data_IF_972151244688
#
_entry.id   IF_972151244688
#
_cell.length_a   1.000
_cell.length_b   1.000
_cell.length_c   1.000
_cell.angle_alpha   90.00
_cell.angle_beta   90.00
_cell.angle_gamma   90.00
#
_symmetry.space_group_name_H-M   'P 1'
#
loop_
_entity.id
_entity.type
_entity.pdbx_description
1 polymer ?
#
# COMPACT_ATOMS: atom_id res chain seq x y z
N UNK A 1 59.19 17.70 6.95
CA UNK A 1 58.64 16.02 7.02
C UNK A 1 56.81 15.95 7.32
N UNK A 2 56.60 15.38 6.10
CA UNK A 2 55.14 14.90 6.60
C UNK A 2 54.82 13.81 6.14
N UNK A 3 54.55 13.10 7.85
CA UNK A 3 54.17 11.59 7.87
C UNK A 3 52.90 11.17 7.54
N UNK A 4 52.75 10.25 6.16
CA UNK A 4 51.88 9.96 5.67
C UNK A 4 51.58 8.53 6.01
N UNK A 5 50.51 8.20 7.34
CA UNK A 5 50.04 7.30 7.73
C UNK A 5 49.07 6.59 6.18
N UNK A 6 49.31 4.83 6.42
CA UNK A 6 48.79 4.92 5.08
C UNK A 6 46.96 4.27 5.71
N UNK A 7 46.14 4.64 5.35
CA UNK A 7 45.01 4.39 5.83
C UNK A 7 44.67 3.10 5.26
N UNK A 8 44.72 2.14 6.12
CA UNK A 8 43.69 1.15 5.98
C UNK A 8 42.67 0.93 4.81
N UNK A 9 43.42 -0.15 3.83
CA UNK A 9 42.16 -0.41 2.68
C UNK A 9 41.98 -1.42 2.14
N UNK A 10 41.81 -2.37 3.60
CA UNK A 10 41.53 -4.05 3.50
C UNK A 10 40.51 -4.42 4.06
N UNK A 11 39.80 -3.10 5.22
CA UNK A 11 38.55 -3.12 5.55
C UNK A 11 37.14 -3.11 4.25
N UNK A 12 37.31 -2.21 3.29
CA UNK A 12 36.35 -1.97 2.41
C UNK A 12 36.65 -3.76 1.37
N UNK A 13 37.41 -4.48 1.33
CA UNK A 13 37.79 -5.46 0.33
C UNK A 13 36.39 -6.70 0.82
N UNK A 14 36.99 -6.76 2.20
CA UNK A 14 36.23 -8.06 3.23
C UNK A 14 34.29 -7.77 2.90
N UNK A 15 33.84 -6.72 3.08
CA UNK A 15 32.89 -6.33 2.98
C UNK A 15 32.04 -6.63 1.82
N UNK A 16 32.96 -6.30 0.72
CA UNK A 16 32.55 -6.67 -0.87
C UNK A 16 32.53 -7.81 -0.81
N UNK A 17 33.39 -8.68 -0.51
CA UNK A 17 33.74 -10.24 -0.90
C UNK A 17 31.98 -10.71 0.08
N UNK A 18 32.35 -10.55 0.96
CA UNK A 18 31.04 -10.95 2.39
C UNK A 18 29.41 -11.17 1.27
N UNK A 19 29.42 -9.73 0.89
CA UNK A 19 28.28 -9.97 0.20
C UNK A 19 28.26 -9.92 -1.47
N UNK A 20 29.26 -10.19 -1.80
CA UNK A 20 29.08 -11.19 -2.95
C UNK A 20 29.01 -12.82 -3.13
N UNK A 21 29.20 -13.18 -2.28
CA UNK A 21 29.33 -14.67 -1.50
C UNK A 21 27.84 -15.02 -1.11
N UNK A 22 26.92 -14.50 -0.93
CA UNK A 22 25.63 -15.14 -0.37
C UNK A 22 24.46 -14.21 -0.93
N UNK A 23 24.28 -13.85 -2.12
CA UNK A 23 22.96 -13.15 -2.30
C UNK A 23 22.07 -13.81 -1.91
N UNK A 24 21.14 -13.51 -0.96
CA UNK A 24 19.96 -13.89 -0.19
C UNK A 24 18.83 -14.37 -1.61
N UNK A 25 18.24 -15.49 -1.71
CA UNK A 25 17.36 -16.32 -3.07
C UNK A 25 16.87 -15.10 -3.49
N UNK A 26 16.28 -13.93 -2.23
CA UNK A 26 15.32 -12.76 -2.28
C UNK A 26 15.99 -11.62 -3.13
N UNK A 27 17.14 -11.48 -2.83
CA UNK A 27 18.07 -10.78 -3.98
C UNK A 27 18.08 -11.03 -5.52
N UNK A 28 17.97 -12.24 -6.01
CA UNK A 28 18.14 -12.75 -7.12
C UNK A 28 16.18 -13.07 -7.75
N UNK A 29 15.52 -12.50 -6.51
CA UNK A 29 13.74 -12.80 -6.93
C UNK A 29 13.62 -11.17 -7.50
N UNK A 30 14.12 -10.61 -6.38
CA UNK A 30 14.43 -8.94 -7.48
C UNK A 30 14.55 -8.57 -8.64
N UNK A 31 15.77 -9.11 -8.81
CA UNK A 31 17.00 -8.84 -10.13
C UNK A 31 15.51 -9.78 -11.42
N UNK A 32 15.32 -10.60 -11.22
CA UNK A 32 14.59 -11.64 -11.98
C UNK A 32 12.64 -10.64 -12.18
N UNK A 33 12.05 -10.13 -10.98
CA UNK A 33 11.03 -9.66 -11.72
C UNK A 33 10.87 -8.42 -10.52
N UNK A 34 12.08 -7.67 -11.47
CA UNK A 34 11.96 -5.99 -10.72
C UNK A 34 10.59 -4.94 -10.92
N UNK A 35 9.66 -5.31 -11.35
CA UNK A 35 8.67 -4.30 -11.42
C UNK A 35 7.01 -5.32 -10.85
N UNK A 36 6.73 -6.34 -10.51
CA UNK A 36 6.19 -6.96 -9.62
C UNK A 36 5.87 -6.37 -8.37
N UNK A 37 6.99 -6.67 -7.24
CA UNK A 37 7.03 -6.56 -6.44
C UNK A 37 6.04 -5.81 -5.51
N UNK A 38 6.25 -4.00 -6.07
CA UNK A 38 5.36 -3.19 -5.11
C UNK A 38 3.98 -3.55 -5.68
N UNK A 39 3.25 -3.92 -6.17
CA UNK A 39 2.16 -4.13 -6.78
C UNK A 39 1.13 -5.69 -5.30
N UNK A 40 2.23 -6.72 -5.56
CA UNK A 40 1.91 -7.94 -4.51
C UNK A 40 2.30 -7.67 -3.61
N UNK A 41 3.30 -7.10 -3.10
CA UNK A 41 2.76 -5.82 -1.43
C UNK A 41 2.03 -4.97 -1.37
N UNK A 42 1.78 -4.40 -1.91
CA UNK A 42 0.51 -3.01 -2.01
C UNK A 42 -0.85 -3.65 -1.64
N UNK A 43 -1.11 -3.85 -2.89
CA UNK A 43 -2.13 -4.61 -2.99
C UNK A 43 -3.03 -5.97 -1.86
N UNK A 44 -2.77 -7.08 -1.71
CA UNK A 44 -2.60 -7.76 -0.25
C UNK A 44 -3.28 -6.81 0.98
N UNK A 45 -1.90 -5.76 1.22
CA UNK A 45 -2.30 -5.07 2.34
C UNK A 45 -3.39 -4.07 2.30
N UNK A 46 -3.90 -3.51 1.15
CA UNK A 46 -5.10 -2.58 0.65
C UNK A 46 -5.98 -3.55 0.93
N UNK A 47 -6.60 -4.62 0.42
CA UNK A 47 -7.51 -5.62 0.56
C UNK A 47 -7.67 -6.18 1.99
N UNK A 48 -6.17 -6.68 2.20
CA UNK A 48 -6.71 -7.77 3.88
C UNK A 48 -7.42 -6.05 4.48
N UNK A 49 -6.36 -5.30 4.67
CA UNK A 49 -7.04 -3.55 5.89
C UNK A 49 -8.38 -3.98 5.58
N UNK A 50 -8.63 -3.58 4.38
CA UNK A 50 -10.01 -2.08 4.47
C UNK A 50 -11.17 -3.32 3.44
N UNK A 51 -11.06 -4.37 3.06
CA UNK A 51 -12.23 -5.41 2.31
C UNK A 51 -12.54 -6.31 3.41
N UNK A 52 -14.06 -5.52 3.95
CA UNK A 52 -14.74 -6.54 4.87
C UNK A 52 -15.55 -7.64 4.17
N UNK A 53 -14.62 -8.52 4.06
CA UNK A 53 -15.32 -10.25 3.42
C UNK A 53 -16.93 -10.39 4.71
N UNK A 54 -17.04 -10.04 5.62
CA UNK A 54 -18.12 -10.36 6.68
C UNK A 54 -18.15 -9.50 7.50
N UNK A 55 -19.55 -9.52 7.71
CA UNK A 55 -20.68 -8.16 8.53
C UNK A 55 -20.01 -8.47 10.02
N UNK A 56 -19.35 -7.86 11.12
CA UNK A 56 -18.81 -7.98 12.22
C UNK A 56 -20.44 -7.47 13.01
N UNK A 57 -20.82 -8.16 14.08
CA UNK A 57 -21.89 -7.77 14.86
C UNK A 57 -21.14 -6.94 16.17
N UNK A 58 -21.93 -5.92 16.31
CA UNK A 58 -20.78 -4.77 16.94
C UNK A 58 -20.57 -5.21 18.72
N UNK A 59 -21.84 -6.16 19.09
CA UNK A 59 -21.48 -6.74 20.63
C UNK A 59 -19.67 -8.08 20.64
N UNK A 60 -19.98 -8.62 19.38
CA UNK A 60 -18.39 -9.50 18.79
C UNK A 60 -17.22 -8.53 18.69
N UNK A 61 -17.52 -7.02 18.26
CA UNK A 61 -16.53 -6.28 18.47
C UNK A 61 -15.83 -5.53 19.47
N UNK A 62 -16.79 -5.57 20.34
CA UNK A 62 -16.73 -5.18 22.13
C UNK A 62 -16.01 -6.41 23.08
N UNK A 63 -16.07 -7.51 22.39
CA UNK A 63 -15.89 -8.78 23.48
C UNK A 63 -13.58 -9.17 22.95
N UNK A 64 -13.61 -8.51 22.17
CA UNK A 64 -11.81 -9.03 22.14
C UNK A 64 -11.52 -9.89 21.72
N UNK A 65 -12.63 -11.01 21.19
CA UNK A 65 -12.18 -12.21 20.77
C UNK A 65 -11.18 -11.92 18.79
N UNK A 66 -10.40 -12.70 19.17
CA UNK A 66 -10.14 -12.43 17.85
C UNK A 66 -10.78 -13.34 17.15
N UNK A 67 -11.07 -12.66 15.78
CA UNK A 67 -12.01 -13.24 14.92
C UNK A 67 -10.91 -13.69 13.74
N UNK A 68 -11.52 -14.89 12.54
CA UNK A 68 -10.15 -15.54 11.40
C UNK A 68 -10.39 -13.98 10.57
N UNK A 69 -10.65 -13.00 10.37
CA UNK A 69 -10.43 -11.78 9.34
C UNK A 69 -9.50 -11.08 9.82
N UNK A 70 -9.73 -11.08 11.75
CA UNK A 70 -7.81 -10.41 11.92
C UNK A 70 -6.77 -10.99 11.60
N UNK A 71 -6.84 -12.70 12.24
CA UNK A 71 -5.84 -13.06 12.31
C UNK A 71 -5.12 -13.32 10.62
N UNK A 72 -6.30 -13.19 9.39
CA UNK A 72 -6.11 -12.85 8.09
C UNK A 72 -4.93 -11.88 7.80
N UNK A 73 -5.50 -10.79 8.39
CA UNK A 73 -5.24 -9.40 8.09
C UNK A 73 -3.86 -9.32 8.72
N UNK A 74 -3.30 -9.88 10.02
CA UNK A 74 -1.95 -9.69 11.06
C UNK A 74 -0.99 -10.66 9.85
N UNK A 75 -1.32 -11.71 9.63
CA UNK A 75 -1.19 -13.09 8.79
C UNK A 75 -0.34 -11.95 7.16
N UNK A 76 -1.17 -11.47 6.53
CA UNK A 76 -0.73 -10.40 5.03
C UNK A 76 0.31 -9.39 6.06
N UNK A 77 0.11 -8.84 6.67
CA UNK A 77 0.79 -7.76 7.41
C UNK A 77 2.05 -8.71 7.74
N UNK A 78 2.21 -9.42 8.32
CA UNK A 78 3.26 -10.16 8.42
C UNK A 78 4.20 -11.02 7.17
N UNK A 79 4.04 -11.43 6.43
CA UNK A 79 3.89 -11.66 5.31
C UNK A 79 4.79 -10.64 4.57
N UNK A 80 4.05 -9.35 4.09
CA UNK A 80 4.90 -8.99 3.69
C UNK A 80 6.05 -7.85 4.58
N UNK A 81 5.91 -7.46 6.00
CA UNK A 81 7.15 -7.33 6.50
C UNK A 81 8.12 -8.26 6.65
N UNK A 82 7.77 -9.66 6.88
CA UNK A 82 8.88 -10.61 6.67
C UNK A 82 9.99 -10.52 5.07
N UNK A 83 9.03 -10.22 3.91
CA UNK A 83 9.14 -10.10 2.82
C UNK A 83 9.79 -9.22 2.49
N UNK A 84 9.63 -7.72 2.91
CA UNK A 84 9.83 -6.19 3.08
C UNK A 84 11.55 -6.28 3.93
N UNK A 85 11.47 -7.06 4.99
CA UNK A 85 12.88 -7.20 5.70
C UNK A 85 13.79 -8.71 5.46
N UNK A 86 13.42 -9.69 4.46
CA UNK A 86 13.93 -10.16 4.04
C UNK A 86 15.12 -10.02 2.57
N UNK A 87 13.88 -9.04 1.99
CA UNK A 87 14.68 -8.91 0.48
C UNK A 87 14.78 -7.26 0.39
N UNK A 88 14.20 -6.66 0.80
CA UNK A 88 14.84 -4.87 0.24
C UNK A 88 15.48 -4.30 1.59
N UNK A 89 15.14 -4.37 2.69
CA UNK A 89 16.38 -3.99 3.96
C UNK A 89 18.10 -4.02 3.51
N UNK A 90 18.73 -3.16 3.24
CA UNK A 90 19.91 -3.01 3.30
C UNK A 90 20.56 -2.01 3.83
N UNK A 91 21.84 -2.02 4.75
CA UNK A 91 22.25 -1.12 5.60
C UNK A 91 21.57 0.41 5.16
N UNK A 92 22.08 1.39 6.01
CA UNK A 92 22.07 2.38 5.79
C UNK A 92 23.78 2.95 4.91
N UNK A 93 22.83 3.26 4.00
CA UNK A 93 24.03 4.32 2.87
C UNK A 93 23.54 5.24 3.66
N UNK A 94 24.87 6.15 3.71
CA UNK A 94 25.03 7.59 4.44
C UNK A 94 24.26 8.53 3.26
N UNK A 95 23.03 8.45 2.70
CA UNK A 95 22.37 9.78 2.10
C UNK A 95 21.19 9.79 2.75
N UNK A 96 20.85 11.22 2.70
CA UNK A 96 19.81 12.04 3.12
C UNK A 96 18.80 11.45 3.20
N UNK A 97 17.72 11.00 3.80
CA UNK A 97 16.33 10.98 3.49
C UNK A 97 15.76 12.14 3.23
N UNK A 98 14.84 12.34 2.39
CA UNK A 98 13.90 13.24 2.00
C UNK A 98 13.09 13.78 3.59
N UNK A 99 13.06 15.48 3.37
CA UNK A 99 12.24 15.58 4.14
C UNK A 99 10.65 14.98 4.19
N UNK A 100 10.16 14.78 3.40
CA UNK A 100 8.90 14.08 2.87
C UNK A 100 8.56 12.11 3.68
N UNK A 101 9.78 11.48 3.66
CA UNK A 101 10.12 10.69 4.43
C UNK A 101 10.28 10.88 5.72
N UNK A 102 10.65 11.98 6.14
CA UNK A 102 11.24 12.10 7.47
C UNK A 102 9.89 12.35 8.34
N UNK A 103 8.95 13.21 7.89
CA UNK A 103 7.60 13.54 8.11
C UNK A 103 6.97 12.75 8.53
N UNK A 104 6.90 11.43 7.10
CA UNK A 104 6.29 9.93 7.35
C UNK A 104 6.57 9.58 8.18
N UNK A 105 7.98 9.27 8.81
CA UNK A 105 8.15 8.41 9.60
C UNK A 105 7.74 9.20 11.27
N UNK A 106 7.76 10.27 11.50
CA UNK A 106 7.87 11.59 12.46
C UNK A 106 6.28 10.88 12.84
N UNK A 107 5.02 10.78 11.71
CA UNK A 107 4.06 10.95 11.96
C UNK A 107 3.58 9.37 12.19
N UNK A 108 4.11 8.49 11.89
CA UNK A 108 4.62 7.28 12.22
C UNK A 108 4.70 6.87 13.75
N UNK A 109 5.47 7.29 14.12
CA UNK A 109 6.10 7.10 15.40
C UNK A 109 5.12 8.49 16.04
N UNK A 110 4.65 9.17 15.98
CA UNK A 110 3.49 9.80 16.73
C UNK A 110 2.29 8.69 16.73
N UNK A 111 1.57 8.02 16.05
CA UNK A 111 0.88 7.40 16.05
C UNK A 111 1.01 6.21 17.04
N UNK A 112 2.09 5.43 16.43
CA UNK A 112 2.34 4.68 17.29
C UNK A 112 2.05 4.98 19.10
N UNK A 113 3.06 6.20 19.46
CA UNK A 113 3.14 6.96 20.76
C UNK A 113 1.47 6.70 21.32
N UNK A 114 1.08 7.44 20.47
CA UNK A 114 -0.76 7.81 20.69
C UNK A 114 -1.34 6.39 21.03
N UNK A 115 -0.74 5.32 20.42
CA UNK A 115 -1.80 4.56 20.64
C UNK A 115 -1.58 3.55 22.08
N UNK A 116 -0.22 3.71 22.53
CA UNK A 116 0.15 3.95 24.05
C UNK A 116 -1.34 4.65 24.99
N UNK A 117 -1.49 5.53 24.82
CA UNK A 117 -2.42 5.97 25.95
C UNK A 117 -4.00 5.74 24.92
N UNK A 118 -4.12 4.69 24.27
CA UNK A 118 -5.68 4.22 23.77
C UNK A 118 -6.72 3.97 24.64
N UNK A 119 -7.90 3.81 25.05
CA UNK A 119 -8.70 3.05 25.63
C UNK A 119 -8.76 1.97 25.46
N UNK A 120 -8.24 1.23 24.13
CA UNK A 120 -8.05 -0.14 23.94
C UNK A 120 -6.86 -0.27 23.55
N UNK A 121 -5.81 -0.48 24.02
CA UNK A 121 -4.03 -0.26 23.99
C UNK A 121 -3.70 -1.52 22.88
N UNK A 122 -4.58 -3.03 23.06
CA UNK A 122 -3.98 -3.76 21.98
C UNK A 122 -4.53 -3.85 20.84
N UNK A 123 -5.59 -3.16 20.44
CA UNK A 123 -6.10 -2.73 18.70
C UNK A 123 -5.02 -1.70 18.28
N UNK A 124 -5.42 -0.26 18.71
CA UNK A 124 -4.48 0.91 18.74
C UNK A 124 -2.78 0.11 18.13
N UNK A 125 -2.65 -1.02 19.31
CA UNK A 125 -0.93 -1.19 19.09
C UNK A 125 -1.10 -1.84 18.12
N UNK A 126 -1.93 -2.67 17.79
CA UNK A 126 -2.05 -3.83 16.37
C UNK A 126 -2.12 -2.57 15.03
N UNK A 127 -3.07 -1.56 15.40
CA UNK A 127 -3.02 -0.61 14.13
C UNK A 127 -1.82 0.02 14.02
N UNK A 128 -1.38 0.42 14.86
CA UNK A 128 0.47 1.43 15.01
C UNK A 128 1.21 0.22 14.78
N UNK A 129 0.97 -0.88 14.38
CA UNK A 129 2.33 -1.78 14.12
C UNK A 129 2.48 -1.95 12.53
N UNK A 130 1.14 -2.26 11.99
CA UNK A 130 0.24 -1.95 10.55
C UNK A 130 0.67 -0.87 9.63
N UNK A 131 0.75 0.38 10.82
CA UNK A 131 1.06 1.69 10.18
C UNK A 131 2.73 1.58 9.61
N UNK A 132 3.23 1.10 10.71
CA UNK A 132 4.68 0.82 10.48
C UNK A 132 4.68 0.18 9.51
N UNK A 133 4.89 -1.07 9.25
CA UNK A 133 4.56 -1.90 7.75
C UNK A 133 4.20 -0.99 6.89
N UNK A 134 3.04 -0.13 6.46
CA UNK A 134 2.88 0.76 5.42
C UNK A 134 3.82 1.65 4.86
N UNK A 135 4.33 2.44 6.74
CA UNK A 135 5.37 3.22 6.15
C UNK A 135 6.74 3.30 5.61
N UNK A 136 7.03 1.64 6.12
CA UNK A 136 8.13 1.00 5.84
C UNK A 136 8.27 0.35 4.13
N UNK A 137 6.86 -0.02 3.63
CA UNK A 137 6.74 0.07 2.52
C UNK A 137 6.26 1.39 1.64
N UNK A 138 6.00 2.29 2.07
CA UNK A 138 5.99 3.60 1.25
C UNK A 138 7.62 3.95 1.83
N UNK A 139 8.43 3.81 2.31
CA UNK A 139 9.66 3.95 2.19
C UNK A 139 10.33 3.30 1.07
N UNK A 140 10.22 1.88 1.01
CA UNK A 140 11.05 1.26 0.16
C UNK A 140 10.53 1.28 -1.46
N UNK A 141 9.30 1.38 -1.48
CA UNK A 141 8.81 2.26 -2.38
C UNK A 141 10.00 3.51 -3.32
N UNK A 142 9.79 4.02 -2.24
CA UNK A 142 10.17 6.22 -2.78
C UNK A 142 11.53 5.67 -2.71
N UNK A 143 12.54 4.63 -2.46
CA UNK A 143 14.01 4.36 -3.01
C UNK A 143 14.19 3.55 -3.34
N UNK A 144 13.53 2.56 -3.53
CA UNK A 144 13.99 1.38 -5.22
C UNK A 144 12.32 1.22 -6.14
N UNK A 145 11.43 1.77 -5.90
CA UNK A 145 10.52 1.49 -6.93
C UNK A 145 10.72 2.19 -8.25
N UNK A 146 10.85 1.33 -8.86
CA UNK A 146 11.09 1.92 -10.45
C UNK A 146 9.33 2.44 -11.48
N UNK A 147 9.45 3.43 -12.57
CA UNK A 147 8.51 3.75 -13.09
C UNK A 147 7.60 2.76 -13.59
N UNK A 148 8.18 1.86 -13.92
CA UNK A 148 7.60 0.74 -14.36
C UNK A 148 6.72 -0.39 -13.47
N UNK A 149 7.47 -0.71 -12.03
CA UNK A 149 6.64 -0.58 -10.85
C UNK A 149 5.62 -0.14 -10.63
N UNK A 150 5.96 1.35 -10.21
CA UNK A 150 5.04 2.13 -10.27
C UNK A 150 3.46 1.63 -11.10
N UNK A 151 4.04 2.14 -12.25
CA UNK A 151 3.21 1.82 -13.57
C UNK A 151 1.85 0.27 -13.18
N UNK A 152 3.00 -0.77 -13.09
CA UNK A 152 2.39 -2.11 -12.96
C UNK A 152 1.38 -1.73 -11.58
N UNK A 153 1.55 -1.03 -10.56
CA UNK A 153 0.59 -1.08 -9.05
C UNK A 153 -0.68 -0.04 -9.51
N UNK A 154 -0.20 0.70 -10.41
CA UNK A 154 -1.53 1.34 -10.94
C UNK A 154 -2.77 0.90 -11.63
N UNK A 155 -1.48 0.70 -12.34
CA UNK A 155 -2.85 -0.81 -13.42
C UNK A 155 -3.59 -1.84 -12.39
N UNK A 156 -2.97 -2.30 -11.99
CA UNK A 156 -3.39 -3.70 -10.17
C UNK A 156 -4.49 -3.03 -9.75
N UNK A 157 -3.93 -1.46 -8.90
CA UNK A 157 -5.26 -1.00 -8.43
C UNK A 157 -6.17 -0.60 -9.25
N UNK A 158 -6.59 0.08 -10.00
CA UNK A 158 -7.44 0.36 -10.95
C UNK A 158 -8.45 -0.79 -11.57
N UNK A 159 -7.49 -2.15 -11.63
CA UNK A 159 -8.27 -3.55 -12.05
C UNK A 159 -8.73 -3.92 -10.47
N UNK A 160 -8.63 -3.96 -9.85
CA UNK A 160 -9.15 -4.32 -8.26
C UNK A 160 -10.57 -3.37 -7.88
N UNK A 161 -10.28 -1.82 -7.76
CA UNK A 161 -11.06 -1.28 -7.46
C UNK A 161 -12.20 -1.46 -8.60
N UNK A 162 -12.02 -1.42 -10.10
CA UNK A 162 -13.24 -1.93 -11.17
C UNK A 162 -13.98 -3.19 -10.97
N UNK A 163 -12.94 -4.25 -10.32
CA UNK A 163 -13.74 -5.30 -10.34
C UNK A 163 -14.85 -5.04 -9.21
N UNK A 164 -14.16 -4.20 -7.83
CA UNK A 164 -14.58 -4.51 -6.71
C UNK A 164 -16.28 -3.21 -6.96
N UNK A 165 -16.07 -2.45 -7.67
CA UNK A 165 -17.46 -1.89 -8.43
C UNK A 165 -18.05 -2.73 -8.73
N UNK A 166 -17.69 -3.34 -9.84
CA UNK A 166 -18.32 -4.66 -10.49
C UNK A 166 -19.35 -5.62 -9.68
N UNK A 167 -18.31 -5.97 -8.39
CA UNK A 167 -19.09 -6.69 -7.19
C UNK A 167 -19.66 -6.20 -6.57
N UNK A 168 -19.88 -4.70 -5.92
CA UNK A 168 -21.00 -3.81 -5.84
C UNK A 168 -22.34 -3.68 -6.85
N UNK A 169 -21.85 -3.70 -7.88
CA UNK A 169 -23.40 -3.55 -8.89
C UNK A 169 -24.05 -5.09 -8.93
N UNK A 170 -23.17 -5.83 -9.19
CA UNK A 170 -23.72 -7.25 -9.38
C UNK A 170 -24.21 -7.80 -8.36
N UNK A 171 -23.71 -7.88 -7.32
CA UNK A 171 -24.47 -8.76 -5.69
C UNK A 171 -25.34 -7.62 -5.00
N UNK A 172 -26.51 -7.37 -4.76
CA UNK A 172 -27.28 -6.87 -4.02
C UNK A 172 -26.65 -7.21 -2.24
N UNK A 173 -25.59 -6.34 -1.66
CA UNK A 173 -25.13 -6.73 -0.31
C UNK A 173 -26.22 -6.13 0.13
N UNK A 174 -26.46 -6.76 1.48
CA UNK A 174 -27.94 -6.32 2.19
C UNK A 174 -27.18 -4.53 2.69
N UNK A 175 -28.10 -3.35 2.69
CA UNK A 175 -27.57 -1.76 2.84
C UNK A 175 -26.86 -1.80 4.65
N UNK A 176 -25.54 -1.89 4.56
CA UNK A 176 -25.85 -1.23 6.05
C UNK A 176 -26.82 -0.37 6.24
N UNK A 177 -27.22 -0.31 8.04
CA UNK A 177 -27.88 0.26 8.52
C UNK A 177 -27.75 1.87 8.54
N UNK A 178 -26.16 2.12 8.61
CA UNK A 178 -25.58 3.72 8.52
C UNK A 178 -24.98 4.25 7.00
N UNK A 179 -25.20 3.09 5.66
CA UNK A 179 -25.41 3.38 4.48
C UNK A 179 -26.26 4.05 3.78
N UNK A 180 -27.65 4.66 4.01
CA UNK A 180 -28.29 5.12 3.96
C UNK A 180 -28.72 5.02 2.21
N UNK A 181 -28.67 3.95 1.45
CA UNK A 181 -28.91 3.94 0.41
C UNK A 181 -27.60 4.72 -0.35
N UNK A 182 -26.27 4.32 0.47
CA UNK A 182 -25.09 4.44 -0.54
C UNK A 182 -24.30 3.72 -1.28
N UNK A 183 -23.78 4.03 -2.08
CA UNK A 183 -23.07 2.90 -2.60
C UNK A 183 -22.07 2.15 -1.76
N UNK A 184 -21.63 1.17 -2.40
CA UNK A 184 -21.04 0.30 -1.20
C UNK A 184 -20.55 -1.10 -2.21
N UNK A 185 -19.54 -1.78 -1.98
CA UNK A 185 -19.33 -2.89 -2.21
C UNK A 185 -18.63 -3.72 -1.04
N UNK A 186 -18.77 -4.86 -0.90
CA UNK A 186 -18.11 -5.55 -0.06
C UNK A 186 -18.28 -5.64 1.78
N UNK A 187 -19.17 -4.84 1.76
CA UNK A 187 -19.69 -4.26 3.29
C UNK A 187 -19.18 -3.04 4.11
N UNK A 188 -17.89 -2.87 2.94
CA UNK A 188 -17.07 -1.48 2.53
C UNK A 188 -17.93 -0.32 2.84
N UNK A 189 -17.22 0.79 3.87
CA UNK A 189 -17.67 1.81 4.54
C UNK A 189 -18.17 2.85 3.28
N UNK A 190 -18.96 3.35 3.29
CA UNK A 190 -18.85 4.05 1.52
C UNK A 190 -17.93 5.34 1.79
N UNK A 191 -17.49 6.12 2.84
CA UNK A 191 -16.21 6.91 2.91
C UNK A 191 -15.09 6.19 2.43
N UNK A 192 -14.48 4.70 3.22
CA UNK A 192 -13.17 4.10 2.23
C UNK A 192 -13.66 3.55 0.97
N UNK A 193 -14.68 3.31 0.31
CA UNK A 193 -14.92 3.44 -0.38
C UNK A 193 -14.69 4.25 -1.84
N UNK A 194 -15.04 5.41 -0.65
CA UNK A 194 -14.95 6.92 -1.98
C UNK A 194 -13.79 7.21 -1.90
N UNK A 195 -12.81 7.07 -0.62
CA UNK A 195 -11.44 6.98 -0.63
C UNK A 195 -10.72 6.29 -2.05
N UNK A 196 -11.10 5.08 -1.58
CA UNK A 196 -10.17 4.25 -3.28
C UNK A 196 -10.68 4.33 -4.88
N UNK A 197 -11.97 4.92 -4.71
CA UNK A 197 -12.55 5.57 -5.88
C UNK A 197 -11.82 7.05 -6.46
N UNK A 198 -11.74 7.80 -5.18
CA UNK A 198 -10.98 9.14 -6.09
C UNK A 198 -9.41 8.49 -5.80
N UNK A 199 -8.81 7.79 -5.41
CA UNK A 199 -7.61 7.23 -5.63
C UNK A 199 -7.77 6.85 -6.98
N UNK A 200 -8.58 6.09 -7.30
CA UNK A 200 -8.53 5.35 -8.69
C UNK A 200 -9.09 6.41 -10.08
N UNK A 201 -9.75 7.43 -9.66
CA UNK A 201 -9.80 8.22 -10.77
C UNK A 201 -9.29 9.00 -11.29
N UNK A 202 -8.17 9.16 -9.64
CA UNK A 202 -6.61 10.46 -9.69
C UNK A 202 -5.85 9.16 -10.50
N UNK A 203 -5.48 8.07 -10.91
CA UNK A 203 -4.70 7.28 -11.00
C UNK A 203 -5.28 7.27 -13.10
N UNK A 204 -6.35 7.25 -13.23
CA UNK A 204 -6.89 6.64 -14.25
C UNK A 204 -6.96 7.68 -15.45
N UNK A 205 -7.55 8.93 -14.45
CA UNK A 205 -7.15 10.18 -15.46
C UNK A 205 -5.78 10.61 -15.94
N UNK A 206 -4.33 10.50 -14.70
CA UNK A 206 -3.07 10.53 -14.88
C UNK A 206 -2.67 9.82 -15.78
N UNK A 207 -3.35 8.61 -16.10
CA UNK A 207 -2.28 7.10 -16.89
C UNK A 207 -3.49 7.50 -18.83
N UNK A 208 -4.79 8.25 -18.65
CA UNK A 208 -4.91 8.72 -19.65
C UNK A 208 -4.42 10.05 -20.08
N UNK A 209 -3.80 10.92 -19.21
CA UNK A 209 -2.97 11.85 -19.84
C UNK A 209 -1.62 11.43 -20.34
N UNK A 210 -0.99 10.71 -19.78
CA UNK A 210 0.09 10.06 -20.19
C UNK A 210 0.03 9.24 -21.69
N UNK A 211 -0.90 8.74 -21.70
CA UNK A 211 -0.92 8.11 -23.11
C UNK A 211 -1.16 8.55 -23.84
N UNK A 212 -2.33 9.69 -23.85
CA UNK A 212 -2.50 10.95 -24.89
C UNK A 212 -1.42 11.86 -24.89
N UNK A 213 -0.63 12.28 -24.12
CA UNK A 213 1.02 12.51 -24.79
C UNK A 213 2.03 11.72 -24.90
N UNK A 214 1.80 10.59 -25.41
CA UNK A 214 2.53 9.34 -25.47
C UNK A 214 3.71 8.68 -24.91
N UNK A 215 3.62 8.90 -23.63
CA UNK A 215 4.84 8.82 -22.96
C UNK A 215 4.25 7.08 -22.87
N UNK A 216 5.62 6.41 -22.51
CA UNK A 216 5.59 5.07 -22.35
C UNK A 216 5.35 4.68 -20.63
N UNK A 217 4.35 3.47 -20.66
CA UNK A 217 3.71 3.20 -19.24
C UNK A 217 2.79 2.75 -19.08
N UNK A 218 1.84 3.64 -20.35
CA UNK A 218 0.19 3.56 -20.17
C UNK A 218 -0.21 2.25 -21.17
N UNK A 219 0.32 0.71 -21.20
CA UNK A 219 -0.41 0.06 -22.23
C UNK A 219 -1.85 -0.03 -22.43
N UNK A 220 -2.58 0.16 -22.25
CA UNK A 220 -4.13 0.19 -22.22
C UNK A 220 -4.12 1.08 -23.58
N UNK A 221 -5.65 0.79 -23.99
CA UNK A 221 -6.11 1.61 -24.79
C UNK A 221 -6.32 3.01 -24.61
N UNK A 222 -6.65 3.96 -25.30
CA UNK A 222 -7.25 5.18 -24.51
C UNK A 222 -8.91 5.55 -24.19
N UNK A 223 -9.16 4.27 -24.95
CA UNK A 223 -10.95 4.09 -24.85
C UNK A 223 -11.05 2.96 -23.36
N UNK A 224 -10.02 2.63 -23.13
CA UNK A 224 -10.38 1.73 -22.02
C UNK A 224 -10.06 2.27 -20.45
N UNK A 225 -9.14 3.50 -20.59
CA UNK A 225 -8.83 4.57 -19.24
C UNK A 225 -10.25 4.99 -18.99
N UNK A 226 -10.48 5.33 -20.43
CA UNK A 226 -11.80 7.07 -20.71
C UNK A 226 -12.82 5.64 -19.81
N UNK A 227 -13.30 4.51 -20.23
CA UNK A 227 -14.54 3.88 -19.62
C UNK A 227 -14.17 3.63 -18.35
N UNK A 228 -12.86 2.98 -17.71
CA UNK A 228 -12.44 2.80 -16.26
C UNK A 228 -13.18 4.22 -15.19
N UNK A 229 -12.41 5.38 -15.76
CA UNK A 229 -12.64 6.90 -15.56
C UNK A 229 -13.88 6.89 -15.40
N UNK A 230 -14.95 6.71 -16.53
CA UNK A 230 -16.85 6.91 -16.12
C UNK A 230 -17.23 6.25 -15.14
N UNK A 231 -16.70 4.95 -15.12
CA UNK A 231 -17.26 3.80 -14.23
C UNK A 231 -16.88 4.64 -12.62
N UNK A 232 -15.71 4.61 -12.38
CA UNK A 232 -14.99 4.99 -11.33
C UNK A 232 -15.64 6.20 -10.69
N UNK A 233 -15.78 6.98 -11.47
CA UNK A 233 -16.62 8.67 -11.30
C UNK A 233 -17.73 7.95 -11.16
N UNK A 234 -19.00 7.73 -11.80
CA UNK A 234 -20.00 7.12 -11.52
C UNK A 234 -20.11 6.57 -10.45
N UNK A 235 -19.64 5.50 -9.77
CA UNK A 235 -19.37 4.76 -8.75
C UNK A 235 -19.17 6.05 -7.44
N UNK A 236 -18.07 6.72 -7.52
CA UNK A 236 -17.51 7.64 -6.80
C UNK A 236 -18.84 8.52 -5.97
N UNK A 237 -19.30 9.33 -7.13
CA UNK A 237 -20.39 10.10 -7.14
C UNK A 237 -21.98 9.54 -6.40
N UNK A 238 -21.89 8.03 -6.41
CA UNK A 238 -22.97 7.27 -5.77
C UNK A 238 -22.57 6.76 -4.27
N UNK A 239 -21.07 7.24 -3.80
CA UNK A 239 -20.84 7.03 -2.12
C UNK A 239 -21.33 8.13 -1.89
N UNK A 240 -21.65 9.50 -2.44
CA UNK A 240 -22.15 10.48 -1.54
C UNK A 240 -21.16 10.58 -0.48
N UNK A 241 -20.42 10.99 -0.45
CA UNK A 241 -19.06 11.13 0.53
C UNK A 241 -18.63 12.39 0.17
N UNK A 242 -18.79 13.23 1.28
CA UNK A 242 -18.50 14.61 1.01
C UNK A 242 -17.03 15.04 1.28
N UNK A 243 -16.22 14.06 1.77
CA UNK A 243 -14.56 14.38 2.07
C UNK A 243 -14.05 14.04 0.72
N UNK A 244 -14.62 12.89 -0.30
CA UNK A 244 -13.97 12.40 -1.02
C UNK A 244 -14.04 12.98 -2.40
N UNK A 245 -15.72 13.88 -2.66
CA UNK A 245 -15.56 14.30 -3.47
C UNK A 245 -14.73 16.37 -3.62
N UNK A 246 -14.27 16.27 -2.88
CA UNK A 246 -13.15 17.53 -2.56
C UNK A 246 -11.64 17.07 -2.56
N UNK A 247 -11.76 15.58 -1.97
CA UNK A 247 -10.20 15.44 -2.41
C UNK A 247 -9.57 14.99 -4.13
#
# INVERSE_FOLDING_TARGET
MRSTSPATTSDSRWRRAAGFLFPTRSQLWLRTNPTGWVAWTALPLMVASEFSLRRRSQNAALSGAADSAVVVELVVYLAVAAFLVLSLVQPPNGRRIPALLLVMWGFTLAMLLAAFWSPFPLLATARGAQLVVAASLGHLVARYATANALSRLCHAYLIVVAVSVGIGLALPFPPLPQAGGRFTWLYVHPNVSGTFLAIAVAIALALLLRRRAGVVGAPWGSSLYAFVLAVDVGALLATRSRGSLVA
#
